data_IF_229075099329
#
_entry.id   IF_229075099329
#
_cell.length_a   1.000
_cell.length_b   1.000
_cell.length_c   1.000
_cell.angle_alpha   90.00
_cell.angle_beta   90.00
_cell.angle_gamma   90.00
#
_symmetry.space_group_name_H-M   'P 1'
#
loop_
_entity.id
_entity.type
_entity.pdbx_description
1 polymer ?
#
# COMPACT_ATOMS: atom_id res chain seq x y z
N UNK A 1 -1.03 -2.63 33.01
CA UNK A 1 -1.14 -2.73 31.32
C UNK A 1 -1.94 -1.55 30.86
N UNK A 2 -1.20 -0.81 29.88
CA UNK A 2 -1.95 0.55 29.16
C UNK A 2 -2.72 -0.58 27.97
N UNK A 3 -3.57 -1.04 27.76
CA UNK A 3 -3.84 -1.86 27.09
C UNK A 3 -3.64 -1.56 25.63
N UNK A 4 -3.63 -2.47 24.41
CA UNK A 4 -3.11 -2.45 23.01
C UNK A 4 -5.17 -2.09 22.43
N UNK A 5 -5.07 -0.79 22.83
CA UNK A 5 -6.54 -0.64 22.09
C UNK A 5 -6.44 -0.81 20.71
N UNK A 6 -5.57 -0.98 19.60
CA UNK A 6 -5.29 -1.82 18.87
C UNK A 6 -5.49 -2.85 18.24
N UNK A 7 -6.91 -3.48 17.96
CA UNK A 7 -6.77 -4.84 17.61
C UNK A 7 -6.01 -5.82 17.20
N UNK A 8 -5.43 -5.15 15.74
CA UNK A 8 -4.30 -6.05 15.38
C UNK A 8 -3.03 -6.21 16.27
N UNK A 9 -2.86 -5.07 16.44
CA UNK A 9 -1.53 -5.33 17.49
C UNK A 9 -1.69 -6.56 18.93
N UNK A 10 -3.17 -6.41 19.47
CA UNK A 10 -3.49 -7.06 20.39
C UNK A 10 -3.42 -8.86 19.63
N UNK A 11 -3.88 -8.91 18.37
CA UNK A 11 -3.96 -10.15 17.98
C UNK A 11 -2.43 -11.20 17.58
N UNK A 12 -1.70 -10.34 17.48
CA UNK A 12 -0.23 -10.42 17.17
C UNK A 12 0.35 -10.30 19.03
N UNK A 13 -0.48 -10.34 19.98
CA UNK A 13 0.14 -9.96 21.79
C UNK A 13 1.25 -8.95 21.46
N UNK A 14 1.18 -7.50 20.83
CA UNK A 14 2.47 -6.76 20.75
C UNK A 14 1.72 -5.54 21.24
N UNK A 15 2.24 -4.80 22.50
CA UNK A 15 1.82 -3.71 22.94
C UNK A 15 2.66 -2.86 22.05
N UNK A 16 1.89 -1.41 22.07
CA UNK A 16 1.94 -0.39 21.27
C UNK A 16 3.54 -0.10 21.26
N UNK A 17 4.31 0.22 22.44
CA UNK A 17 5.50 0.61 23.46
C UNK A 17 6.61 -0.52 22.83
N UNK A 18 6.01 -1.77 22.83
CA UNK A 18 6.81 -2.99 22.17
C UNK A 18 7.47 -3.07 20.62
N UNK A 19 5.57 -2.47 19.85
CA UNK A 19 5.98 -2.25 18.68
C UNK A 19 6.93 -0.90 18.24
N UNK A 20 7.07 0.23 18.58
CA UNK A 20 8.29 1.10 19.00
C UNK A 20 9.67 0.74 19.75
N UNK A 21 9.49 -0.29 19.65
CA UNK A 21 10.95 -0.95 19.75
C UNK A 21 11.55 -1.79 19.52
N UNK A 22 10.91 -2.12 18.13
CA UNK A 22 11.14 -3.05 17.30
C UNK A 22 12.67 -3.08 16.31
N UNK A 23 13.29 -4.05 16.53
CA UNK A 23 13.99 -3.71 15.13
C UNK A 23 13.75 -3.30 13.69
N UNK A 24 14.20 -2.09 12.67
CA UNK A 24 13.59 -1.93 11.68
C UNK A 24 13.11 -3.19 10.78
N UNK A 25 13.70 -4.26 10.45
CA UNK A 25 12.86 -4.90 9.63
C UNK A 25 11.80 -5.61 9.93
N UNK A 26 11.94 -5.65 11.00
CA UNK A 26 10.81 -6.16 12.08
C UNK A 26 9.28 -5.25 11.79
N UNK A 27 9.86 -3.86 12.03
CA UNK A 27 9.18 -2.71 12.34
C UNK A 27 8.61 -2.33 10.65
N UNK A 28 9.05 -2.41 9.83
CA UNK A 28 8.90 -2.46 7.98
C UNK A 28 7.72 -3.65 8.10
N UNK A 29 7.89 -5.12 8.23
CA UNK A 29 7.29 -6.16 7.77
C UNK A 29 5.85 -6.11 8.97
N UNK A 30 5.65 -5.02 9.76
CA UNK A 30 4.54 -4.50 10.49
C UNK A 30 3.78 -4.20 10.19
N UNK A 31 4.35 -2.94 9.53
CA UNK A 31 4.06 -1.58 8.75
C UNK A 31 3.51 -2.04 7.63
N UNK A 32 4.39 -2.89 6.55
CA UNK A 32 3.60 -3.65 5.53
C UNK A 32 2.30 -4.41 5.56
N UNK A 33 2.10 -5.14 6.39
CA UNK A 33 1.19 -5.73 7.37
C UNK A 33 -0.43 -5.03 7.38
N UNK A 34 0.28 -4.28 8.73
CA UNK A 34 -0.78 -2.73 8.65
C UNK A 34 -0.93 -2.22 7.60
N UNK A 35 -0.27 -1.68 6.73
CA UNK A 35 -1.06 -1.22 5.49
C UNK A 35 -2.38 -1.55 4.88
N UNK A 36 -1.78 -2.91 4.30
CA UNK A 36 -2.36 -4.18 3.64
C UNK A 36 -4.07 -4.22 4.77
N UNK A 37 -3.92 -4.85 6.06
CA UNK A 37 -4.84 -5.34 6.39
C UNK A 37 -5.47 -4.59 7.66
N UNK A 38 -4.63 -3.39 8.34
CA UNK A 38 -5.56 -2.91 9.29
C UNK A 38 -6.47 -1.79 8.85
N UNK A 39 -7.04 -1.62 9.42
CA UNK A 39 -8.10 -0.40 9.67
C UNK A 39 -7.32 0.79 9.59
N UNK A 40 -7.65 2.41 8.81
CA UNK A 40 -7.05 3.36 8.68
C UNK A 40 -6.80 3.74 10.03
N UNK A 41 -7.79 4.19 10.96
CA UNK A 41 -7.61 4.75 12.16
C UNK A 41 -6.13 3.77 13.21
N UNK A 42 -6.50 2.02 13.15
CA UNK A 42 -5.01 1.90 13.83
C UNK A 42 -3.82 1.97 13.02
N UNK A 43 -3.72 2.28 11.61
CA UNK A 43 -2.17 2.50 10.56
C UNK A 43 -2.16 3.67 11.34
N UNK A 44 -3.29 5.04 11.80
CA UNK A 44 -2.90 5.80 12.27
C UNK A 44 -2.20 6.47 13.48
N UNK A 45 -2.86 5.54 14.42
CA UNK A 45 -2.48 5.54 16.01
C UNK A 45 -1.23 4.59 15.75
N UNK A 46 -0.32 3.56 15.15
CA UNK A 46 0.77 3.27 14.84
C UNK A 46 2.02 4.16 14.44
N UNK A 47 1.05 4.75 13.36
CA UNK A 47 2.15 5.78 12.49
C UNK A 47 2.74 6.76 13.75
N UNK A 48 1.75 7.41 14.36
CA UNK A 48 2.29 8.50 15.62
C UNK A 48 2.44 8.09 16.65
N UNK A 49 2.73 6.56 16.99
CA UNK A 49 3.26 6.42 18.32
C UNK A 49 5.02 6.08 17.89
N UNK A 50 4.77 5.45 16.32
CA UNK A 50 6.49 5.25 16.09
C UNK A 50 7.04 6.49 15.50
N UNK A 51 6.21 7.66 15.26
CA UNK A 51 6.91 8.65 15.09
C UNK A 51 7.62 9.52 16.38
N UNK A 52 6.78 9.46 17.60
CA UNK A 52 7.00 9.69 18.52
C UNK A 52 8.37 9.16 19.19
N UNK A 53 8.43 8.06 18.51
CA UNK A 53 9.39 7.29 19.27
C UNK A 53 11.06 7.64 18.60
N UNK A 54 10.57 7.32 17.26
CA UNK A 54 11.85 7.47 16.01
C UNK A 54 11.47 8.86 15.26
N UNK A 55 10.96 10.29 15.87
CA UNK A 55 11.05 10.84 15.01
C UNK A 55 10.33 11.04 13.89
N UNK A 56 11.33 11.56 12.77
CA UNK A 56 10.43 12.02 11.65
C UNK A 56 11.11 11.75 10.45
N UNK A 57 10.58 9.86 10.64
CA UNK A 57 11.45 9.21 9.44
C UNK A 57 10.68 9.73 7.90
N UNK A 58 11.16 9.43 6.70
CA UNK A 58 10.08 9.62 6.12
C UNK A 58 9.49 8.99 5.49
N UNK A 59 9.40 7.51 5.43
CA UNK A 59 8.68 6.36 5.23
C UNK A 59 7.39 6.39 5.92
N UNK A 60 7.53 6.97 7.45
CA UNK A 60 6.42 7.12 8.39
C UNK A 60 5.59 8.40 7.82
N UNK A 61 5.90 9.47 7.01
CA UNK A 61 5.65 10.16 6.85
C UNK A 61 4.40 9.72 5.42
N UNK A 62 5.38 8.80 4.56
CA UNK A 62 4.79 8.53 3.56
C UNK A 62 3.24 7.01 3.95
N UNK A 63 3.81 6.45 4.78
CA UNK A 63 2.49 5.62 5.49
C UNK A 63 1.48 6.41 6.21
N UNK A 64 1.46 7.43 7.31
CA UNK A 64 0.64 8.02 7.99
C UNK A 64 -0.61 8.71 6.50
N UNK A 65 0.62 9.27 5.50
CA UNK A 65 -0.09 10.05 4.55
C UNK A 65 -1.40 8.87 3.83
N UNK A 66 -0.93 7.83 3.75
CA UNK A 66 -1.87 6.32 3.07
C UNK A 66 -2.73 6.55 3.95
N UNK A 67 -2.82 6.39 5.16
CA UNK A 67 -3.96 5.98 6.35
C UNK A 67 -4.75 6.86 6.46
N UNK A 68 -3.87 8.66 6.46
CA UNK A 68 -5.12 9.50 6.58
C UNK A 68 -5.63 9.73 5.41
N UNK A 69 -5.39 9.20 3.85
CA UNK A 69 -6.36 9.33 2.70
C UNK A 69 -7.08 7.91 2.66
N UNK A 70 -6.88 7.13 2.89
CA UNK A 70 -8.30 6.57 3.28
C UNK A 70 -9.14 6.55 4.04
N UNK A 71 -8.79 7.57 5.48
CA UNK A 71 -9.63 7.92 6.44
C UNK A 71 -10.69 8.93 5.81
N UNK A 72 -10.52 9.44 4.98
CA UNK A 72 -10.91 10.56 3.91
C UNK A 72 -10.47 11.84 4.76
N UNK A 73 -8.97 11.81 5.33
CA UNK A 73 -8.71 12.94 5.82
C UNK A 73 -7.46 14.02 4.58
N UNK A 74 -8.60 14.20 3.31
CA UNK A 74 -7.30 14.10 2.51
C UNK A 74 -5.99 15.62 2.79
N UNK A 75 -6.69 16.64 3.58
CA UNK A 75 -6.03 17.98 4.13
C UNK A 75 -4.66 17.82 4.83
N UNK A 76 -4.83 17.06 5.78
CA UNK A 76 -3.92 16.47 6.75
C UNK A 76 -2.72 15.06 5.79
N UNK A 77 -3.08 14.55 5.10
CA UNK A 77 -2.26 13.82 4.28
C UNK A 77 -1.34 14.76 3.38
N UNK A 78 -1.80 15.77 2.88
CA UNK A 78 -1.41 16.53 1.82
C UNK A 78 -0.23 17.01 2.41
N UNK A 79 -0.50 17.79 4.16
CA UNK A 79 0.67 18.62 4.85
C UNK A 79 1.78 17.34 5.10
N UNK A 80 1.29 16.40 5.49
CA UNK A 80 2.41 15.11 6.01
C UNK A 80 3.24 14.99 4.39
N UNK A 81 3.14 14.70 3.39
CA UNK A 81 3.50 14.48 1.69
C UNK A 81 4.14 15.59 1.51
N UNK A 82 3.81 16.61 1.68
CA UNK A 82 4.32 17.82 1.38
C UNK A 82 5.64 18.09 1.96
N UNK A 83 5.89 17.97 3.40
CA UNK A 83 7.12 17.95 4.58
C UNK A 83 7.91 16.96 4.03
N UNK A 84 7.50 15.93 3.55
CA UNK A 84 8.46 14.58 3.21
C UNK A 84 9.02 14.69 1.95
N UNK A 85 8.34 16.08 1.12
CA UNK A 85 8.77 16.01 -0.51
C UNK A 85 9.89 16.72 -0.02
N UNK A 86 9.40 17.66 0.70
CA UNK A 86 10.91 18.76 1.25
C UNK A 86 11.97 18.31 1.38
N UNK A 87 12.08 16.77 1.58
CA UNK A 87 13.39 16.27 2.42
C UNK A 87 14.42 15.49 1.24
N UNK A 88 12.94 14.37 0.52
CA UNK A 88 12.93 13.51 -0.21
C UNK A 88 12.24 13.49 -0.91
N UNK A 89 11.81 13.41 -2.93
CA UNK A 89 10.75 13.09 -3.39
C UNK A 89 11.40 11.79 -3.73
N UNK A 90 9.90 10.84 -3.88
CA UNK A 90 10.37 9.49 -4.47
C UNK A 90 8.70 9.44 -4.79
N UNK A 91 8.87 8.17 -6.25
CA UNK A 91 7.61 7.70 -6.76
C UNK A 91 6.22 7.72 -6.04
N UNK A 92 6.48 7.04 -5.20
CA UNK A 92 5.57 7.06 -4.16
C UNK A 92 4.87 8.15 -3.42
N UNK A 93 5.93 8.97 -2.78
CA UNK A 93 4.91 9.95 -2.28
C UNK A 93 4.81 11.22 -3.54
N UNK A 94 4.85 11.08 -4.72
CA UNK A 94 4.68 11.77 -5.86
C UNK A 94 2.97 11.20 -5.80
N UNK A 95 2.86 9.70 -5.93
CA UNK A 95 1.22 9.32 -6.25
C UNK A 95 0.57 9.86 -5.05
N UNK A 96 0.91 9.63 -3.95
CA UNK A 96 0.16 10.04 -2.72
C UNK A 96 0.17 11.32 -2.47
N UNK A 97 1.06 12.40 -3.34
CA UNK A 97 0.40 13.81 -2.96
C UNK A 97 -0.30 14.19 -4.75
N UNK A 98 -0.49 13.72 -5.47
CA UNK A 98 -1.70 13.74 -6.71
C UNK A 98 -2.61 12.96 -5.79
N UNK A 99 -2.71 11.61 -5.17
CA UNK A 99 -4.27 11.40 -4.58
C UNK A 99 -4.96 12.61 -3.73
N UNK A 100 -3.59 12.76 -3.13
CA UNK A 100 -3.98 13.96 -1.73
C UNK A 100 -4.54 15.31 -2.35
N UNK A 101 -4.02 15.93 -3.34
CA UNK A 101 -4.47 17.15 -4.47
C UNK A 101 -6.18 16.92 -4.94
N UNK A 102 -6.26 15.66 -5.44
CA UNK A 102 -7.40 15.53 -6.03
C UNK A 102 -8.68 15.12 -4.94
N UNK A 103 -8.16 14.82 -3.82
CA UNK A 103 -9.57 14.42 -2.26
C UNK A 103 -9.40 15.87 -2.07
N UNK A 104 -8.72 16.71 -1.77
CA UNK A 104 -8.81 18.46 -1.68
C UNK A 104 -9.41 19.12 -3.01
N UNK A 105 -9.34 18.66 -3.87
CA UNK A 105 -10.58 19.40 -4.95
C UNK A 105 -9.42 20.37 -6.17
N UNK A 106 -8.22 19.86 -5.65
CA UNK A 106 -7.48 20.69 -6.68
C UNK A 106 -7.14 19.70 -8.26
N UNK A 107 -7.98 19.44 -8.66
CA UNK A 107 -7.80 18.60 -9.97
C UNK A 107 -6.77 18.84 -10.92
N UNK A 108 -6.86 20.59 -10.83
CA UNK A 108 -5.44 20.46 -12.21
C UNK A 108 -3.93 20.06 -11.58
N UNK A 109 -3.90 20.32 -10.47
CA UNK A 109 -2.91 19.76 -9.89
C UNK A 109 -2.91 18.40 -10.01
N UNK A 110 -3.29 17.59 -9.50
CA UNK A 110 -3.58 16.40 -9.51
C UNK A 110 -3.30 15.82 -10.56
N UNK A 111 -3.57 16.18 -11.91
CA UNK A 111 -3.72 15.61 -13.07
C UNK A 111 -2.45 15.77 -13.42
N UNK A 112 -1.89 17.34 -13.49
CA UNK A 112 -0.40 17.98 -13.90
C UNK A 112 0.59 16.54 -13.26
N UNK A 113 0.43 16.60 -11.77
CA UNK A 113 1.51 15.56 -10.94
C UNK A 113 1.43 14.24 -11.70
N UNK A 114 0.21 13.63 -11.75
CA UNK A 114 -0.33 12.08 -12.52
C UNK A 114 0.62 11.97 -13.60
N UNK A 115 0.27 13.39 -15.01
CA UNK A 115 0.63 12.99 -16.30
C UNK A 115 2.34 12.98 -15.88
N UNK A 116 3.11 13.76 -15.05
CA UNK A 116 4.25 14.10 -15.29
C UNK A 116 4.48 12.87 -14.26
N UNK A 117 4.45 12.06 -13.41
CA UNK A 117 5.17 10.76 -13.16
C UNK A 117 4.93 9.71 -14.31
N UNK A 118 3.73 9.70 -15.11
CA UNK A 118 3.37 8.74 -15.79
C UNK A 118 5.26 8.67 -17.20
N UNK A 119 5.06 9.95 -17.23
CA UNK A 119 5.92 10.71 -18.49
C UNK A 119 7.32 10.60 -17.92
N UNK A 120 7.63 10.80 -16.34
CA UNK A 120 8.87 10.70 -16.24
C UNK A 120 9.14 8.79 -15.80
N UNK A 121 8.34 7.68 -15.75
CA UNK A 121 8.44 6.82 -15.05
C UNK A 121 7.89 5.70 -15.87
N UNK A 122 7.87 5.95 -17.59
CA UNK A 122 7.03 5.45 -18.49
C UNK A 122 7.54 3.88 -18.72
N UNK A 123 8.19 2.85 -17.58
CA UNK A 123 8.60 1.93 -17.54
C UNK A 123 8.20 1.20 -15.87
N UNK A 124 7.45 2.27 -14.95
CA UNK A 124 7.26 1.58 -13.58
C UNK A 124 5.89 1.60 -13.42
N UNK A 125 5.75 0.20 -12.88
CA UNK A 125 4.67 0.16 -12.59
C UNK A 125 3.70 0.69 -11.82
N UNK A 126 4.43 1.05 -10.87
CA UNK A 126 4.10 1.68 -9.43
C UNK A 126 3.42 3.23 -10.08
N UNK A 127 4.23 4.18 -10.38
CA UNK A 127 4.17 5.29 -11.15
C UNK A 127 2.98 5.06 -12.03
N UNK A 128 3.01 3.88 -12.93
CA UNK A 128 1.46 4.16 -13.78
C UNK A 128 0.44 3.41 -13.09
N UNK A 129 0.02 2.83 -11.97
CA UNK A 129 -0.76 2.63 -11.05
C UNK A 129 -1.53 3.92 -10.30
N UNK A 130 -0.51 4.72 -10.09
CA UNK A 130 -0.68 5.73 -9.69
C UNK A 130 -1.25 6.59 -10.38
N UNK A 131 -0.69 6.94 -11.17
CA UNK A 131 -1.04 7.92 -12.15
C UNK A 131 -2.67 7.58 -12.53
N UNK A 132 -2.65 6.35 -13.32
CA UNK A 132 -3.56 6.21 -13.96
C UNK A 132 -5.13 5.99 -13.13
N UNK A 133 -4.70 5.83 -11.85
CA UNK A 133 -5.93 6.02 -11.00
C UNK A 133 -6.64 7.42 -10.31
N UNK A 134 -5.47 7.74 -10.29
CA UNK A 134 -5.52 9.95 -10.31
C UNK A 134 -6.28 10.12 -11.26
N UNK A 135 -5.74 9.58 -12.82
CA UNK A 135 -6.62 10.86 -14.30
C UNK A 135 -8.07 9.78 -13.98
N UNK A 136 -7.95 8.60 -13.77
CA UNK A 136 -9.36 7.98 -13.77
C UNK A 136 -10.43 8.39 -12.71
N UNK A 137 -9.35 9.17 -11.95
CA UNK A 137 -10.35 9.65 -10.73
C UNK A 137 -11.07 10.95 -11.19
N UNK A 138 -10.26 11.79 -11.76
CA UNK A 138 -10.03 13.23 -12.53
C UNK A 138 -11.30 12.95 -13.81
N UNK A 139 -11.95 11.80 -14.24
CA UNK A 139 -12.97 11.27 -15.60
C UNK A 139 -11.70 11.19 -16.98
N UNK A 140 -10.07 11.94 -16.66
CA UNK A 140 -9.33 12.24 -18.13
C UNK A 140 -9.11 10.75 -18.42
N UNK A 141 -9.93 9.69 -19.15
CA UNK A 141 -9.56 8.86 -19.39
C UNK A 141 -8.69 8.69 -20.35
N UNK A 142 -9.18 9.90 -21.12
CA UNK A 142 -7.77 9.79 -23.05
C UNK A 142 -6.10 9.52 -22.22
N UNK A 143 -5.80 10.18 -20.95
CA UNK A 143 -4.35 10.74 -20.49
C UNK A 143 -4.07 9.30 -19.55
N UNK A 144 -5.26 8.67 -19.34
CA UNK A 144 -5.03 7.17 -19.31
C UNK A 144 -4.65 6.17 -20.19
N UNK A 145 -5.66 6.20 -21.00
CA UNK A 145 -5.11 5.19 -22.60
C UNK A 145 -3.39 5.69 -22.78
N UNK A 146 -3.76 7.41 -23.11
CA UNK A 146 -1.85 7.45 -23.77
C UNK A 146 -0.92 7.06 -22.56
N UNK A 147 -0.94 7.01 -21.31
CA UNK A 147 -0.33 6.59 -20.65
C UNK A 147 -0.05 4.80 -20.53
N UNK A 148 -1.04 4.15 -20.34
CA UNK A 148 -1.03 2.94 -20.45
C UNK A 148 -0.59 2.24 -22.02
N UNK A 149 -0.88 2.68 -23.27
CA UNK A 149 -0.12 2.44 -24.18
C UNK A 149 0.99 2.62 -24.32
N UNK A 150 1.70 3.62 -23.71
CA UNK A 150 3.27 4.21 -23.68
C UNK A 150 3.78 3.04 -23.17
N UNK A 151 3.13 2.75 -22.09
CA UNK A 151 3.60 1.90 -20.56
C UNK A 151 3.94 0.36 -21.16
N UNK A 152 2.27 -0.14 -22.14
CA UNK A 152 2.61 -1.41 -22.93
C UNK A 152 2.95 -1.65 -24.14
N UNK A 153 3.44 -1.06 -24.98
CA UNK A 153 4.37 -0.72 -25.77
C UNK A 153 5.84 -0.88 -25.48
N UNK A 154 6.41 -0.90 -23.90
CA UNK A 154 7.61 -1.30 -23.45
C UNK A 154 7.76 -2.23 -22.91
N UNK A 155 6.05 -2.87 -22.17
CA UNK A 155 5.69 -3.99 -21.56
C UNK A 155 4.56 -4.50 -21.95
N UNK A 156 4.76 -5.42 -23.21
CA UNK A 156 3.44 -5.92 -23.65
C UNK A 156 2.90 -7.31 -22.73
N UNK A 157 1.76 -7.05 -22.40
CA UNK A 157 1.10 -7.91 -21.49
C UNK A 157 1.30 -7.71 -20.16
N UNK A 158 1.89 -7.21 -19.88
CA UNK A 158 2.37 -7.07 -18.48
C UNK A 158 0.83 -6.42 -17.76
N UNK A 159 1.14 -7.19 -16.74
CA UNK A 159 -0.33 -7.46 -15.35
C UNK A 159 -0.95 -5.49 -14.85
N UNK A 160 0.55 -5.12 -14.60
CA UNK A 160 -0.07 -3.93 -13.99
C UNK A 160 -0.75 -3.06 -14.89
N UNK A 161 -0.17 -2.83 -16.55
CA UNK A 161 -0.67 -2.37 -17.91
C UNK A 161 -2.20 -2.76 -17.97
N UNK A 162 -2.31 -4.01 -18.01
CA UNK A 162 -3.71 -4.67 -17.80
C UNK A 162 -4.52 -3.91 -16.99
N UNK A 163 -4.11 -4.31 -15.68
CA UNK A 163 -5.30 -3.98 -14.72
C UNK A 163 -5.45 -2.48 -14.61
N UNK A 164 -4.70 -1.51 -14.59
CA UNK A 164 -4.52 -0.25 -14.49
C UNK A 164 -5.70 0.43 -15.74
N UNK A 165 -5.65 -0.13 -17.01
CA UNK A 165 -6.91 0.12 -17.91
C UNK A 165 -8.43 -0.15 -17.31
N UNK A 166 -8.46 -1.79 -17.16
CA UNK A 166 -9.20 -2.28 -16.44
C UNK A 166 -9.81 -1.26 -15.56
N UNK A 167 -9.03 -1.08 -14.57
CA UNK A 167 -9.63 -0.06 -13.19
C UNK A 167 -10.09 1.01 -13.72
N UNK A 168 -9.24 1.52 -14.55
CA UNK A 168 -9.60 2.94 -15.20
C UNK A 168 -11.04 3.19 -16.12
N UNK A 169 -10.90 2.10 -16.64
CA UNK A 169 -12.42 2.18 -17.79
C UNK A 169 -13.81 1.73 -16.81
N UNK A 170 -13.71 1.11 -15.79
CA UNK A 170 -14.30 0.60 -14.87
C UNK A 170 -14.81 2.10 -14.02
N UNK A 171 -14.05 2.36 -13.48
CA UNK A 171 -14.39 4.14 -12.45
C UNK A 171 -14.78 5.15 -14.10
N UNK A 172 -14.72 5.03 -14.97
CA UNK A 172 -15.15 5.81 -16.07
C UNK A 172 -16.61 5.58 -16.80
N UNK A 173 -16.84 4.79 -16.36
CA UNK A 173 -17.95 3.89 -16.65
C UNK A 173 -17.88 3.24 -18.26
N UNK A 174 -16.66 3.04 -18.43
CA UNK A 174 -16.30 2.18 -19.89
C UNK A 174 -16.44 0.76 -19.98
N UNK A 175 -17.52 0.66 -18.97
CA UNK A 175 -17.74 -1.59 -19.28
C UNK A 175 -17.28 -2.45 -19.93
N UNK A 176 -17.03 -2.32 -21.32
CA UNK A 176 -17.19 -2.84 -22.11
C UNK A 176 -15.54 -2.91 -22.38
N UNK A 177 -14.82 -1.96 -22.70
CA UNK A 177 -13.16 -1.55 -22.56
C UNK A 177 -12.92 -2.31 -21.37
N UNK A 178 -13.01 -2.29 -20.07
CA UNK A 178 -13.13 -2.58 -18.67
C UNK A 178 -13.14 -4.25 -18.48
N UNK A 179 -14.16 -4.72 -19.33
CA UNK A 179 -14.05 -6.47 -19.54
C UNK A 179 -13.37 -7.02 -20.63
N UNK A 180 -13.08 -6.08 -21.92
CA UNK A 180 -12.28 -6.36 -22.62
C UNK A 180 -10.29 -6.38 -21.96
N UNK A 181 -10.16 -5.76 -20.92
CA UNK A 181 -8.85 -5.86 -20.62
C UNK A 181 -8.44 -6.91 -19.34
N UNK A 182 -9.98 -7.00 -18.80
CA UNK A 182 -9.96 -8.17 -17.50
C UNK A 182 -9.76 -9.47 -18.49
N UNK A 183 -10.33 -9.67 -19.22
CA UNK A 183 -10.31 -10.93 -20.43
C UNK A 183 -9.00 -11.42 -20.94
N UNK A 184 -8.61 -10.26 -20.71
CA UNK A 184 -6.43 -10.63 -21.36
C UNK A 184 -5.97 -11.47 -20.32
N UNK A 185 -6.66 -11.29 -18.98
CA UNK A 185 -6.07 -12.02 -17.31
C UNK A 185 -6.17 -13.30 -17.45
N UNK A 186 -6.81 -14.02 -18.37
CA UNK A 186 -7.30 -15.23 -18.03
C UNK A 186 -8.59 -15.31 -16.94
N UNK A 187 -8.82 -16.83 -17.49
CA UNK A 187 -9.81 -17.00 -16.20
C UNK A 187 -8.82 -17.05 -14.59
N UNK A 188 -9.29 -17.16 -13.21
CA UNK A 188 -8.80 -17.18 -12.13
C UNK A 188 -7.68 -15.99 -11.73
N UNK A 189 -7.07 -16.04 -10.75
CA UNK A 189 -5.93 -15.56 -10.55
C UNK A 189 -4.94 -15.54 -10.80
N UNK A 190 -4.24 -14.48 -11.51
CA UNK A 190 -3.06 -14.67 -11.94
C UNK A 190 -1.79 -15.11 -11.50
N UNK A 191 -0.71 -15.86 -11.59
CA UNK A 191 0.42 -16.35 -11.31
C UNK A 191 1.16 -15.04 -11.49
N UNK A 192 1.82 -14.89 -9.79
CA UNK A 192 2.52 -13.43 -9.60
C UNK A 192 2.04 -12.45 -9.10
N UNK A 193 0.66 -12.44 -9.21
CA UNK A 193 -0.13 -11.01 -9.03
C UNK A 193 0.23 -10.47 -7.63
N UNK A 194 0.47 -9.77 -7.65
CA UNK A 194 0.69 -8.83 -6.07
C UNK A 194 -0.77 -8.50 -5.12
N UNK A 195 -0.43 -8.32 -3.83
CA UNK A 195 -1.86 -8.29 -3.04
C UNK A 195 -2.52 -6.59 -3.87
N UNK A 196 -1.66 -5.31 -4.35
CA UNK A 196 -2.47 -4.32 -4.46
C UNK A 196 -3.25 -4.52 -6.01
N UNK A 197 -2.61 -5.34 -6.89
CA UNK A 197 -2.78 -5.77 -7.95
C UNK A 197 -4.52 -6.87 -7.72
N UNK A 198 -4.51 -7.46 -6.94
CA UNK A 198 -5.15 -8.60 -6.36
C UNK A 198 -6.26 -8.10 -5.90
N UNK A 199 -6.48 -6.99 -5.33
CA UNK A 199 -7.02 -5.90 -4.59
C UNK A 199 -8.00 -5.16 -5.85
N UNK A 200 -7.01 -4.98 -6.55
CA UNK A 200 -7.34 -4.04 -7.79
C UNK A 200 -8.05 -5.12 -8.71
N UNK A 201 -7.92 -6.40 -9.22
CA UNK A 201 -8.45 -6.97 -9.85
C UNK A 201 -9.91 -7.48 -9.38
N UNK A 202 -10.20 -7.68 -7.90
CA UNK A 202 -11.36 -7.97 -7.36
C UNK A 202 -12.07 -7.02 -7.21
N UNK A 203 -12.08 -5.61 -7.06
CA UNK A 203 -12.28 -4.32 -7.34
C UNK A 203 -13.24 -4.41 -8.54
N UNK A 204 -12.25 -4.35 -10.13
CA UNK A 204 -12.56 -4.61 -11.24
C UNK A 204 -14.02 -5.71 -11.56
N UNK A 205 -13.63 -6.74 -10.97
CA UNK A 205 -14.43 -7.90 -11.50
C UNK A 205 -15.66 -7.55 -10.10
N UNK A 206 -16.11 -6.89 -9.29
CA UNK A 206 -17.30 -6.96 -8.63
C UNK A 206 -17.75 -5.25 -9.14
N UNK A 207 -17.16 -4.52 -9.82
CA UNK A 207 -18.22 -3.47 -10.59
C UNK A 207 -18.47 -4.03 -12.17
N UNK A 208 -18.15 -5.06 -12.51
CA UNK A 208 -18.21 -5.78 -13.72
C UNK A 208 -19.30 -6.90 -13.51
N UNK A 209 -19.47 -7.44 -12.16
CA UNK A 209 -20.57 -8.42 -11.75
C UNK A 209 -20.01 -9.59 -12.22
N UNK A 210 -18.55 -9.56 -12.62
CA UNK A 210 -18.03 -11.27 -12.55
C UNK A 210 -17.58 -12.17 -11.36
N UNK A 211 -18.76 -12.28 -10.42
CA UNK A 211 -18.65 -12.95 -9.16
C UNK A 211 -17.97 -13.87 -8.59
N UNK A 212 -17.55 -14.56 -9.91
CA UNK A 212 -16.35 -16.03 -9.41
C UNK A 212 -15.05 -15.26 -9.71
N UNK A 213 -14.80 -14.81 -10.31
CA UNK A 213 -13.48 -14.08 -10.65
C UNK A 213 -13.30 -13.34 -8.67
N UNK A 214 -14.66 -12.39 -8.70
CA UNK A 214 -14.40 -11.38 -7.57
C UNK A 214 -14.46 -12.63 -6.55
N UNK A 215 -15.33 -13.04 -6.24
CA UNK A 215 -14.78 -14.76 -5.17
C UNK A 215 -12.90 -15.29 -4.90
N UNK A 216 -12.85 -15.79 -6.14
CA UNK A 216 -11.67 -16.30 -6.72
C UNK A 216 -10.01 -14.81 -5.62
N UNK A 217 -10.89 -13.68 -6.01
CA UNK A 217 -9.55 -13.08 -5.54
C UNK A 217 -9.68 -12.46 -4.47
N UNK A 218 -11.21 -12.57 -3.72
CA UNK A 218 -11.40 -12.65 -2.47
C UNK A 218 -10.30 -13.82 -1.30
N UNK A 219 -10.97 -14.66 -1.87
CA UNK A 219 -10.43 -16.22 -1.04
C UNK A 219 -8.86 -15.99 -1.33
N UNK A 220 -8.17 -15.56 -2.07
CA UNK A 220 -6.36 -15.55 -2.28
C UNK A 220 -6.62 -14.61 -1.29
N UNK A 221 -6.94 -13.30 -1.18
CA UNK A 221 -7.01 -12.20 -0.30
C UNK A 221 -6.66 -13.23 1.04
N UNK A 222 -7.55 -13.04 1.43
CA UNK A 222 -7.90 -14.65 3.06
C UNK A 222 -6.89 -14.96 3.47
N UNK A 223 -6.44 -15.65 2.37
CA UNK A 223 -5.48 -16.57 2.10
C UNK A 223 -4.04 -16.27 2.62
N UNK A 224 -3.87 -14.93 1.76
CA UNK A 224 -2.36 -14.50 1.60
C UNK A 224 -2.51 -13.47 2.93
N UNK A 225 -3.45 -13.10 3.45
CA UNK A 225 -3.47 -12.29 4.79
C UNK A 225 -3.13 -13.57 6.04
N UNK A 226 -3.95 -14.82 6.30
CA UNK A 226 -3.60 -15.35 7.04
C UNK A 226 -2.27 -15.83 6.96
N UNK A 227 -1.82 -16.19 5.68
CA UNK A 227 -0.32 -16.77 5.52
C UNK A 227 0.83 -15.76 6.41
N UNK A 228 0.64 -14.29 5.90
CA UNK A 228 1.31 -13.08 6.18
C UNK A 228 1.47 -12.98 8.06
N UNK A 229 0.02 -13.19 8.46
CA UNK A 229 -0.21 -13.13 9.84
C UNK A 229 0.32 -14.41 10.20
N UNK A 230 0.83 -15.50 9.85
CA UNK A 230 1.41 -16.14 10.89
C UNK A 230 2.91 -15.85 10.66
N UNK A 231 3.22 -16.13 9.37
CA UNK A 231 4.52 -15.55 9.19
C UNK A 231 4.79 -14.53 10.42
N UNK A 232 4.67 -13.38 10.10
CA UNK A 232 4.69 -11.99 11.35
C UNK A 232 4.84 -12.99 12.90
N UNK A 233 3.31 -13.71 12.85
CA UNK A 233 3.91 -13.79 14.67
C UNK A 233 4.62 -14.70 14.74
N UNK A 234 5.22 -15.48 14.05
CA UNK A 234 6.69 -16.25 14.17
C UNK A 234 8.01 -15.61 14.42
N UNK A 235 7.98 -14.42 13.60
CA UNK A 235 9.09 -13.56 13.81
C UNK A 235 8.65 -12.53 14.51
N UNK A 236 7.58 -12.66 15.24
CA UNK A 236 7.87 -11.35 16.43
C UNK A 236 7.80 -12.13 17.74
N UNK A 237 7.53 -14.05 18.05
CA UNK A 237 7.75 -14.59 19.08
C UNK A 237 8.42 -14.05 20.11
N UNK A 238 9.75 -14.10 19.68
CA UNK A 238 11.11 -13.94 20.23
C UNK A 238 11.09 -12.74 20.95
N UNK A 239 10.61 -11.37 20.50
CA UNK A 239 10.08 -10.26 21.05
C UNK A 239 9.25 -10.07 22.18
N UNK A 240 7.67 -11.31 21.69
CA UNK A 240 6.69 -11.00 22.92
C UNK A 240 6.87 -12.14 23.47
N UNK A 241 8.00 -13.00 23.77
CA UNK A 241 7.84 -13.79 25.14
C UNK A 241 9.16 -13.21 25.69
N UNK A 242 9.92 -12.22 25.27
CA UNK A 242 10.83 -11.48 26.07
C UNK A 242 10.26 -10.29 27.12
N UNK A 243 8.63 -10.02 26.69
CA UNK A 243 8.50 -8.87 27.38
C UNK A 243 8.50 -9.26 28.52
N UNK A 244 8.73 -9.78 29.54
CA UNK A 244 8.95 -10.01 31.18
C UNK A 244 10.53 -9.36 31.49
N UNK A 245 11.21 -9.67 29.86
CA UNK A 245 12.65 -9.15 30.32
C UNK A 245 13.18 -8.97 28.93
N UNK A 246 12.88 -7.66 28.58
CA UNK A 246 13.44 -7.20 27.00
C UNK A 246 14.40 -6.90 27.92
N UNK A 247 16.14 -7.26 27.30
CA UNK A 247 17.34 -6.55 27.72
C UNK A 247 17.54 -4.71 27.49
N UNK A 248 18.20 -4.08 27.68
CA UNK A 248 17.98 -2.83 28.18
C UNK A 248 18.81 -2.08 26.75
N UNK A 249 19.33 -3.03 25.81
CA UNK A 249 19.87 -2.73 24.66
C UNK A 249 19.13 -3.73 23.84
N UNK A 250 17.86 -3.40 22.87
CA UNK A 250 17.37 -4.29 21.95
C UNK A 250 17.88 -5.22 20.80
N UNK A 251 19.03 -3.92 20.21
CA UNK A 251 19.97 -4.21 19.39
C UNK A 251 20.81 -5.25 19.42
N UNK A 252 21.68 -5.50 21.01
CA UNK A 252 22.38 -6.01 21.28
C UNK A 252 21.61 -7.34 21.22
N UNK A 253 20.44 -7.71 21.43
CA UNK A 253 19.47 -8.62 21.71
C UNK A 253 19.61 -9.52 19.98
N UNK A 254 19.24 -8.38 19.34
CA UNK A 254 18.80 -8.69 17.85
C UNK A 254 20.06 -9.68 17.12
N UNK A 255 21.37 -8.93 17.55
CA UNK A 255 22.70 -8.69 17.27
C UNK A 255 22.94 -10.41 17.20
N UNK A 256 22.79 -10.52 18.77
CA UNK A 256 23.47 -11.87 19.54
C UNK A 256 22.36 -13.19 18.87
N UNK A 257 21.38 -13.13 18.47
CA UNK A 257 19.89 -14.06 17.62
C UNK A 257 20.32 -14.34 16.22
N UNK A 258 20.73 -12.84 15.62
CA UNK A 258 20.47 -13.27 14.03
C UNK A 258 21.87 -13.02 13.58
N UNK A 259 23.08 -12.75 14.21
CA UNK A 259 24.33 -12.83 14.04
C UNK A 259 25.42 -13.74 13.50
N UNK A 260 26.41 -13.71 13.11
CA UNK A 260 26.79 -15.10 12.73
C UNK A 260 27.54 -16.25 14.04
N UNK A 261 27.02 -15.54 15.25
CA UNK A 261 27.72 -16.30 16.20
C UNK A 261 26.21 -17.36 16.78
N UNK A 262 25.23 -16.89 16.17
CA UNK A 262 24.11 -17.55 16.34
C UNK A 262 23.89 -19.04 15.65
N UNK A 263 24.79 -19.88 14.78
CA UNK A 263 24.76 -21.11 14.22
C UNK A 263 26.28 -21.76 15.02
#
# INVERSE_FOLDING_TARGET
MPDATIPVLRQLNLALDGAANLPPELRDSLLLYLQQWAEPAEQIEVAQALRSTHGQLPTLLDYEAHARLAANEPVVALELIERRQRRNTTIASQGLEARALLACGHAEGARRTAIDLARSYPRHAGALAAATSVLAAADDFAAVEEAVAAYLDAKPNDMQGILSMAAAAATTGRAEIADTYLQRLGAGVPAGITDEQLVQLRWVADKLGKRETAAAAELELERRKLQEFSALQTALSPFIDASESLPADPAAFYRLKTGPQAV
#
